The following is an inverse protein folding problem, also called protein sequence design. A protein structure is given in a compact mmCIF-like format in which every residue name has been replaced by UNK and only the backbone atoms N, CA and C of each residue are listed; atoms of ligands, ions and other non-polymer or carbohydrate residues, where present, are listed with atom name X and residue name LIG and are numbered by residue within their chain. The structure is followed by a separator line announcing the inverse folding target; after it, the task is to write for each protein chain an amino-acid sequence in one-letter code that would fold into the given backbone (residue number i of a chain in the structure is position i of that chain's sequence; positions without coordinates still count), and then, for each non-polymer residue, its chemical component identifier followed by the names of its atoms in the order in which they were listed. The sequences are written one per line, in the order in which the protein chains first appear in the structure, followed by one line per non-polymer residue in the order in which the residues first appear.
data_IF_633729312675
#
_entry.id   IF_633729312675
#
_cell.length_a   1.000
_cell.length_b   1.000
_cell.length_c   1.000
_cell.angle_alpha   90.00
_cell.angle_beta   90.00
_cell.angle_gamma   90.00
#
_symmetry.space_group_name_H-M   'P 1'
#
loop_
_entity.id
_entity.type
_entity.pdbx_description
1 polymer ?
#
# COMPACT_ATOMS: atom_id res chain seq x y z
N UNK A 1 -5.03 9.05 -20.86
CA UNK A 1 -4.70 8.01 -20.52
C UNK A 1 -4.12 7.73 -19.00
N UNK A 2 -4.11 6.91 -18.35
CA UNK A 2 -4.34 6.67 -16.66
C UNK A 2 -2.27 7.17 -16.44
N UNK A 3 -2.49 8.35 -16.01
CA UNK A 3 -1.23 8.80 -15.32
C UNK A 3 -0.56 8.06 -13.85
N UNK A 4 0.78 7.17 -14.22
CA UNK A 4 1.27 6.79 -13.05
C UNK A 4 2.24 8.01 -12.43
N UNK A 5 2.34 8.01 -11.45
CA UNK A 5 2.82 9.10 -10.98
C UNK A 5 4.85 8.52 -11.05
N UNK A 6 5.73 9.09 -11.00
CA UNK A 6 6.81 8.78 -11.26
C UNK A 6 7.48 7.93 -9.97
N UNK A 7 8.01 7.15 -9.28
CA UNK A 7 8.46 6.32 -8.84
C UNK A 7 7.45 5.66 -7.84
N UNK A 8 6.37 5.35 -8.57
CA UNK A 8 4.97 4.84 -7.77
C UNK A 8 5.65 2.74 -7.76
N UNK A 9 5.51 2.49 -6.85
CA UNK A 9 5.87 1.10 -6.61
C UNK A 9 4.50 0.49 -7.65
N UNK A 10 4.99 -0.55 -7.87
CA UNK A 10 5.21 -1.93 -8.58
C UNK A 10 4.00 -2.41 -8.97
N UNK A 11 3.00 -2.34 -8.12
CA UNK A 11 1.38 -2.56 -7.12
C UNK A 11 0.78 -1.30 -8.56
N UNK A 12 1.30 -0.16 -8.17
CA UNK A 12 0.28 0.84 -8.87
C UNK A 12 -0.13 0.44 -10.12
N UNK A 13 0.95 0.55 -10.92
CA UNK A 13 1.22 -0.15 -12.62
C UNK A 13 0.24 -1.18 -12.75
N UNK A 14 0.07 -2.55 -11.71
CA UNK A 14 -0.73 -3.46 -11.86
C UNK A 14 -1.99 -2.89 -11.87
N UNK A 15 -2.37 -2.01 -10.99
CA UNK A 15 -3.75 -1.48 -10.39
C UNK A 15 -4.22 -0.55 -11.83
N UNK A 16 -3.29 0.36 -12.43
CA UNK A 16 -3.64 1.06 -13.52
C UNK A 16 -3.90 0.03 -14.68
N UNK A 17 -3.63 -1.43 -14.91
CA UNK A 17 -3.42 -1.66 -16.54
C UNK A 17 -5.27 -2.22 -16.06
N UNK A 18 -5.40 -2.90 -15.34
CA UNK A 18 -6.96 -3.14 -14.44
C UNK A 18 -7.94 -2.20 -14.80
N UNK A 19 -7.76 -0.77 -14.85
CA UNK A 19 -8.81 0.17 -14.75
C UNK A 19 -8.55 0.39 -15.94
N UNK A 20 -7.04 0.45 -16.98
CA UNK A 20 -7.37 0.68 -18.73
C UNK A 20 -8.09 -0.39 -19.35
N UNK A 21 -8.04 -1.37 -18.45
CA UNK A 21 -8.83 -2.55 -19.38
C UNK A 21 -10.26 -2.33 -19.19
N UNK A 22 -10.87 -1.96 -17.52
CA UNK A 22 -12.10 -1.46 -17.81
C UNK A 22 -12.57 -0.39 -18.33
N UNK A 23 -11.86 0.21 -18.75
CA UNK A 23 -11.63 1.68 -19.76
C UNK A 23 -12.30 0.70 -21.13
N UNK A 24 -11.19 0.40 -21.40
CA UNK A 24 -11.42 0.03 -22.68
C UNK A 24 -12.42 -1.05 -23.26
N UNK A 25 -13.10 -1.98 -22.52
CA UNK A 25 -14.06 -2.95 -21.98
C UNK A 25 -15.39 -1.56 -22.38
N UNK A 26 -15.28 -0.79 -21.28
CA UNK A 26 -16.84 -0.09 -21.54
C UNK A 26 -17.11 1.12 -23.06
N UNK A 27 -15.72 1.54 -22.88
CA UNK A 27 -15.50 2.26 -24.01
C UNK A 27 -16.36 0.71 -25.46
N UNK A 28 -15.85 -0.38 -25.76
CA UNK A 28 -16.30 -1.58 -26.70
C UNK A 28 -17.47 -1.40 -26.53
N UNK A 29 -18.40 -1.65 -25.21
CA UNK A 29 -19.83 -2.13 -24.98
C UNK A 29 -20.47 -0.64 -24.97
N UNK A 30 -20.04 0.29 -24.88
CA UNK A 30 -20.61 1.20 -25.55
C UNK A 30 -20.48 2.15 -27.09
N UNK A 31 -19.40 1.43 -27.74
CA UNK A 31 -19.34 1.59 -29.19
C UNK A 31 -20.64 0.11 -29.95
N UNK A 32 -21.04 -0.83 -28.74
CA UNK A 32 -21.65 -1.65 -29.30
C UNK A 32 -23.30 -1.76 -29.04
N UNK A 33 -23.69 -0.40 -28.55
CA UNK A 33 -24.66 0.19 -27.58
C UNK A 33 -25.09 -0.37 -26.64
N UNK A 34 -24.41 -1.50 -26.15
CA UNK A 34 -24.98 -2.45 -24.73
C UNK A 34 -24.90 -1.04 -23.32
N UNK A 35 -24.22 -0.14 -23.06
CA UNK A 35 -23.99 0.41 -22.39
C UNK A 35 -25.56 1.60 -22.00
N UNK A 36 -25.23 2.22 -23.37
CA UNK A 36 -25.93 3.01 -23.47
C UNK A 36 -25.59 4.38 -23.11
N UNK A 37 -24.05 4.61 -22.89
CA UNK A 37 -23.46 5.87 -22.30
C UNK A 37 -22.80 6.63 -23.87
N UNK A 38 -22.12 7.56 -23.60
CA UNK A 38 -21.48 8.66 -24.20
C UNK A 38 -19.91 8.10 -24.43
N UNK A 39 -19.54 8.33 -25.38
CA UNK A 39 -18.15 7.93 -26.02
C UNK A 39 -17.27 8.49 -25.27
N UNK A 40 -16.33 8.24 -24.48
CA UNK A 40 -15.42 8.70 -23.54
C UNK A 40 -15.87 8.74 -22.00
N UNK A 41 -17.10 8.27 -21.61
CA UNK A 41 -17.89 8.01 -20.22
C UNK A 41 -17.24 7.19 -19.42
N UNK A 42 -17.39 6.16 -20.52
CA UNK A 42 -16.35 4.75 -19.71
C UNK A 42 -14.82 4.78 -19.21
N UNK A 43 -14.38 5.87 -20.16
CA UNK A 43 -13.02 6.28 -20.01
C UNK A 43 -12.41 6.79 -18.62
N UNK A 44 -13.46 8.30 -18.22
CA UNK A 44 -13.73 8.95 -17.60
C UNK A 44 -13.65 8.89 -16.18
N UNK A 45 -14.61 7.32 -16.54
CA UNK A 45 -15.19 7.15 -14.95
C UNK A 45 -14.10 6.34 -14.13
N UNK A 46 -13.23 5.23 -15.25
CA UNK A 46 -12.05 4.75 -14.67
C UNK A 46 -10.99 5.64 -14.85
N UNK A 47 -10.84 7.19 -15.01
CA UNK A 47 -9.55 7.69 -15.00
C UNK A 47 -9.86 8.30 -13.27
N UNK A 48 -11.63 8.84 -12.90
CA UNK A 48 -11.69 9.03 -12.03
C UNK A 48 -11.27 7.73 -10.87
N UNK A 49 -12.17 6.81 -11.01
CA UNK A 49 -12.00 5.82 -10.01
C UNK A 49 -10.63 5.55 -9.63
N UNK A 50 -9.63 5.44 -10.42
CA UNK A 50 -8.31 5.16 -10.48
C UNK A 50 -7.38 6.36 -9.67
N UNK A 51 -7.90 7.73 -9.93
CA UNK A 51 -7.46 8.79 -9.34
C UNK A 51 -7.63 8.66 -7.45
N UNK A 52 -8.80 8.55 -7.50
CA UNK A 52 -10.16 8.42 -5.88
C UNK A 52 -9.03 7.34 -5.32
N UNK A 53 -9.05 6.11 -5.50
CA UNK A 53 -8.56 4.79 -5.68
C UNK A 53 -6.52 4.82 -5.00
N UNK A 54 -5.99 6.16 -6.09
CA UNK A 54 -4.68 6.43 -5.97
C UNK A 54 -4.46 7.36 -4.72
N UNK A 55 -5.35 8.39 -4.41
CA UNK A 55 -5.32 9.17 -3.27
C UNK A 55 -5.81 8.19 -1.93
N UNK A 56 -6.66 7.36 -1.44
CA UNK A 56 -7.10 6.26 -0.60
C UNK A 56 -5.84 5.87 -0.09
N UNK A 57 -5.16 5.16 -1.57
CA UNK A 57 -4.18 4.27 -0.68
C UNK A 57 -2.83 5.04 -0.59
N UNK A 58 -2.84 6.45 -0.69
CA UNK A 58 -2.10 7.22 0.08
C UNK A 58 -0.58 7.12 -1.01
N UNK A 59 -0.76 7.25 -2.43
CA UNK A 59 0.66 7.70 -3.57
C UNK A 59 1.11 6.56 -3.64
N UNK A 60 2.62 7.21 -3.82
CA UNK A 60 4.07 6.23 -3.77
C UNK A 60 4.35 5.24 -3.54
N UNK A 61 3.74 5.54 -1.95
CA UNK A 61 4.35 4.62 -1.16
C UNK A 61 3.12 2.94 -1.33
N UNK A 62 4.06 2.20 -1.91
CA UNK A 62 3.46 0.51 -1.94
C UNK A 62 2.64 0.43 -0.70
N UNK A 63 1.42 -0.38 -0.25
CA UNK A 63 0.83 -0.62 0.26
C UNK A 63 1.69 -1.50 1.60
N UNK A 64 2.65 -2.08 1.24
CA UNK A 64 3.47 -2.91 1.56
C UNK A 64 4.30 -2.08 2.52
N UNK A 65 5.13 -0.93 2.39
CA UNK A 65 6.35 -0.17 3.02
C UNK A 65 5.03 0.25 4.15
N UNK A 66 3.60 1.16 4.42
CA UNK A 66 2.97 1.14 5.20
C UNK A 66 2.68 0.15 6.38
N UNK A 67 2.37 -1.16 5.85
CA UNK A 67 2.38 -2.35 6.39
C UNK A 67 3.57 -2.59 7.18
N UNK A 68 4.50 -2.23 6.68
CA UNK A 68 5.83 -2.75 7.51
C UNK A 68 6.48 -1.81 8.15
N UNK A 69 6.05 -0.46 8.21
CA UNK A 69 6.58 0.62 9.03
C UNK A 69 5.10 0.11 10.61
N UNK A 70 3.84 -0.38 9.92
CA UNK A 70 2.82 -0.46 11.16
C UNK A 70 2.98 -1.65 12.02
N UNK A 71 3.72 -2.87 10.81
CA UNK A 71 4.12 -3.82 11.58
C UNK A 71 5.02 -3.76 12.71
N UNK A 72 6.17 -3.08 12.12
CA UNK A 72 7.60 -2.27 13.39
C UNK A 72 7.13 -1.93 14.67
N UNK A 73 6.16 -1.11 14.24
CA UNK A 73 5.35 0.18 15.11
C UNK A 73 4.55 -0.85 16.20
N UNK A 74 3.72 -1.59 15.96
CA UNK A 74 2.82 -2.71 16.71
C UNK A 74 3.86 -3.27 17.39
N UNK A 75 5.03 -4.08 16.47
CA UNK A 75 5.52 -5.15 17.73
C UNK A 75 6.74 -4.52 18.60
N UNK A 76 7.07 -2.93 18.56
CA UNK A 76 8.06 -1.79 19.18
C UNK A 76 6.84 -1.85 20.26
N UNK A 77 5.66 -1.65 20.26
CA UNK A 77 4.75 -0.47 21.41
C UNK A 77 4.21 -2.43 22.00
N UNK A 78 4.27 -3.23 21.31
CA UNK A 78 3.70 -4.33 22.17
C UNK A 78 4.23 -4.89 23.41
N UNK A 79 5.93 -4.42 22.67
CA UNK A 79 6.73 -5.32 23.87
C UNK A 79 7.36 -4.53 24.31
N UNK A 80 8.11 -3.13 24.19
CA UNK A 80 8.33 -2.17 25.13
C UNK A 80 9.57 -2.86 25.78
N UNK A 81 9.54 -1.99 27.26
CA UNK A 81 11.02 -2.55 28.14
C UNK A 81 10.65 -4.08 28.08
N UNK A 82 10.16 -4.71 27.86
CA UNK A 82 9.86 -6.46 28.19
C UNK A 82 10.53 -7.03 27.24
N UNK A 83 11.04 -6.94 26.29
CA UNK A 83 12.13 -7.09 25.36
C UNK A 83 12.87 -6.13 24.87
N UNK A 84 12.68 -5.16 25.03
CA UNK A 84 13.79 -4.14 24.38
C UNK A 84 14.70 -3.78 25.57
N UNK A 85 15.71 -4.51 26.44
CA UNK A 85 16.05 -3.70 27.92
C UNK A 85 16.65 -2.08 27.31
N UNK A 86 17.05 -1.29 28.77
CA UNK A 86 17.54 0.05 28.21
C UNK A 86 19.36 -1.11 28.23
N UNK A 87 19.94 0.23 26.87
CA UNK A 87 21.26 -0.18 26.67
C UNK A 87 22.50 -0.62 28.02
N UNK A 88 21.91 -0.36 29.40
CA UNK A 88 22.94 -0.63 30.46
C UNK A 88 22.56 -1.31 31.78
N UNK A 89 22.08 -2.31 31.09
CA UNK A 89 21.36 -3.11 31.73
C UNK A 89 22.60 -4.22 32.12
N UNK A 90 22.74 -4.78 33.74
CA UNK A 90 23.48 -5.98 34.07
C UNK A 90 22.83 -7.46 33.20
N UNK A 91 24.37 -7.89 32.75
CA UNK A 91 24.23 -9.15 32.21
C UNK A 91 23.62 -10.36 33.25
N UNK A 92 23.66 -9.94 34.17
CA UNK A 92 22.33 -10.84 35.17
C UNK A 92 21.01 -10.99 34.71
N UNK A 93 20.46 -9.47 34.56
CA UNK A 93 19.10 -9.32 34.12
C UNK A 93 18.85 -9.27 32.86
N UNK A 94 19.59 -9.31 31.91
CA UNK A 94 19.76 -9.41 30.53
C UNK A 94 19.36 -10.58 30.49
N UNK A 95 19.99 -11.68 31.37
CA UNK A 95 19.62 -13.42 31.11
C UNK A 95 18.28 -13.56 31.66
N UNK A 96 17.50 -12.87 32.26
CA UNK A 96 15.94 -12.94 32.67
C UNK A 96 15.18 -12.10 31.53
N UNK A 97 15.50 -11.79 30.42
CA UNK A 97 15.00 -10.87 29.19
C UNK A 97 14.57 -12.37 28.69
N UNK A 98 12.48 -12.74 28.77
CA UNK A 98 12.33 -13.85 28.09
C UNK A 98 12.05 -13.23 26.66
N UNK A 99 12.91 -14.44 25.50
CA UNK A 99 12.89 -13.85 23.91
C UNK A 99 13.27 -12.10 23.79
N UNK A 100 14.71 -11.96 24.41
CA UNK A 100 15.19 -10.69 23.67
C UNK A 100 15.02 -10.61 22.78
N UNK A 101 14.71 -9.07 22.27
CA UNK A 101 14.53 -8.47 20.68
C UNK A 101 15.67 -7.14 21.01
N UNK A 102 16.18 -6.59 19.70
CA UNK A 102 16.72 -5.59 19.57
C UNK A 102 18.78 -6.76 19.87
N UNK A 103 19.65 -5.66 19.50
CA UNK A 103 20.66 -6.35 19.28
C UNK A 103 21.71 -5.69 21.10
N UNK A 104 22.79 -7.24 21.31
CA UNK A 104 23.45 -6.75 22.29
C UNK A 104 25.01 -6.73 21.58
N UNK A 105 25.49 -5.72 22.03
CA UNK A 105 27.11 -5.80 21.96
C UNK A 105 28.06 -5.81 22.91
#
# INVERSE_FOLDING_TARGET
LLRIPEGAAPEVGRIAARFALVSFAGELATHLGVTGWKGGDAHNAAVRCFNDWLVESGGELGADDKALFAQVSAFLQANGPSRFPPHNISEEDLRRVFNLAGFSF
#
